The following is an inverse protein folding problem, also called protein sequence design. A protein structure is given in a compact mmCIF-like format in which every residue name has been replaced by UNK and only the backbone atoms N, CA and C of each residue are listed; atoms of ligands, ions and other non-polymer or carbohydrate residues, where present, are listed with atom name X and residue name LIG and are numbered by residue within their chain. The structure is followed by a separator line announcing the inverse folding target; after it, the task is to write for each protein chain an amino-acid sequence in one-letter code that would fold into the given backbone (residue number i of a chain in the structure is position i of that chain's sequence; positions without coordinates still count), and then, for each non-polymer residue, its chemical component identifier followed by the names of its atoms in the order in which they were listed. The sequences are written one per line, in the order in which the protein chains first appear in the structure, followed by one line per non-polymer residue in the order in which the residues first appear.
data_IF_809709512684
#
_entry.id   IF_809709512684
#
_cell.length_a   1.000
_cell.length_b   1.000
_cell.length_c   1.000
_cell.angle_alpha   90.00
_cell.angle_beta   90.00
_cell.angle_gamma   90.00
#
_symmetry.space_group_name_H-M   'P 1'
#
loop_
_entity.id
_entity.type
_entity.pdbx_description
1 polymer ?
#
# COMPACT_ATOMS: atom_id res chain seq x y z
N UNK A 1 -0.86 -10.06 -15.85
CA UNK A 1 -2.11 -10.17 -15.04
C UNK A 1 -1.24 -10.28 -13.78
N UNK A 2 -0.73 -9.38 -13.06
CA UNK A 2 -0.44 -9.78 -11.80
C UNK A 2 -1.22 -9.02 -10.85
N UNK A 3 -1.80 -9.96 -10.01
CA UNK A 3 -2.79 -10.08 -8.62
C UNK A 3 -1.91 -10.13 -7.64
N UNK A 4 -1.84 -9.26 -6.52
CA UNK A 4 -1.17 -9.18 -5.57
C UNK A 4 -2.27 -9.27 -4.38
N UNK A 5 -2.43 -10.12 -4.00
CA UNK A 5 -3.49 -10.26 -2.66
C UNK A 5 -2.80 -10.10 -1.88
N UNK A 6 -3.37 -9.66 0.06
CA UNK A 6 -3.18 -9.69 0.98
C UNK A 6 -2.68 -10.70 1.29
N UNK A 7 -1.37 -10.50 1.93
CA UNK A 7 -0.60 -11.55 2.69
C UNK A 7 -1.31 -11.86 4.38
N UNK A 8 -2.23 -12.48 4.36
CA UNK A 8 -2.79 -12.93 5.72
C UNK A 8 -4.39 -11.94 6.02
N UNK A 9 -4.44 -12.41 7.12
CA UNK A 9 -5.67 -11.74 7.41
C UNK A 9 -5.73 -9.88 8.16
N UNK A 10 -4.50 -9.72 8.65
CA UNK A 10 -4.43 -8.43 9.75
C UNK A 10 -4.05 -7.32 8.91
N UNK A 11 -3.49 -7.07 7.86
CA UNK A 11 -3.01 -6.26 7.08
C UNK A 11 -3.82 -5.44 5.66
N UNK A 12 -5.10 -6.17 5.69
CA UNK A 12 -6.19 -5.78 4.47
C UNK A 12 -6.22 -3.61 4.89
N UNK A 13 -6.33 -3.64 6.18
CA UNK A 13 -5.99 -1.95 6.60
C UNK A 13 -5.26 -1.04 5.27
N UNK A 14 -3.71 -1.59 5.63
CA UNK A 14 -2.27 -0.87 4.76
C UNK A 14 -2.17 -1.02 3.42
N UNK A 15 -2.98 -2.18 2.80
CA UNK A 15 -3.01 -2.84 1.71
C UNK A 15 -4.22 -1.70 0.84
N UNK A 16 -5.14 -1.88 1.54
CA UNK A 16 -6.46 -1.45 0.80
C UNK A 16 -6.13 0.44 0.39
N UNK A 17 -5.22 1.25 1.53
CA UNK A 17 -4.34 2.68 1.65
C UNK A 17 -3.60 2.51 0.65
N UNK A 18 -3.08 1.36 0.58
CA UNK A 18 -1.80 1.45 -0.74
C UNK A 18 -2.23 1.63 -2.20
N UNK A 19 -3.24 0.53 -1.92
CA UNK A 19 -4.11 0.52 -3.20
C UNK A 19 -4.96 1.61 -4.08
N UNK A 20 -5.33 1.95 -2.98
CA UNK A 20 -6.51 3.63 -3.41
C UNK A 20 -5.46 4.43 -3.60
N UNK A 21 -4.46 4.57 -2.78
CA UNK A 21 -3.26 5.88 -3.21
C UNK A 21 -2.49 5.73 -4.42
N UNK A 22 -2.67 4.55 -4.72
CA UNK A 22 -1.86 4.28 -6.63
C UNK A 22 -3.15 5.06 -7.22
N UNK A 23 -4.07 4.22 -7.23
CA UNK A 23 -5.27 4.43 -7.87
C UNK A 23 -5.82 6.24 -8.15
N UNK A 24 -5.63 6.92 -6.95
CA UNK A 24 -5.33 8.69 -6.77
C UNK A 24 -4.50 9.10 -7.46
N UNK A 25 -3.31 8.74 -7.45
CA UNK A 25 -2.09 9.21 -7.97
C UNK A 25 -2.22 9.20 -9.56
N UNK A 26 -3.13 7.96 -10.80
CA UNK A 26 -3.27 7.63 -11.66
C UNK A 26 -2.49 6.47 -12.29
N UNK A 27 -2.09 5.64 -11.37
CA UNK A 27 -1.13 4.19 -11.42
C UNK A 27 -2.27 2.58 -11.36
N UNK A 28 -1.66 2.16 -11.99
CA UNK A 28 -2.32 0.59 -12.05
C UNK A 28 -1.92 0.03 -10.95
N UNK A 29 -2.17 -0.13 -9.96
CA UNK A 29 -1.62 -0.99 -8.69
C UNK A 29 -1.74 -2.40 -8.95
N UNK A 30 -2.66 -3.09 -9.47
CA UNK A 30 -2.84 -4.09 -10.21
C UNK A 30 -1.28 -4.51 -11.01
N UNK A 31 -0.64 -4.21 -11.38
CA UNK A 31 1.04 -4.12 -11.40
C UNK A 31 1.99 -4.21 -10.75
N UNK A 32 1.96 -3.91 -9.68
CA UNK A 32 2.38 -3.67 -8.45
C UNK A 32 2.58 -5.10 -7.46
N UNK A 33 3.77 -5.34 -7.34
CA UNK A 33 3.60 -6.41 -5.95
C UNK A 33 4.14 -5.36 -4.84
N UNK A 34 3.36 -5.45 -3.40
CA UNK A 34 3.19 -4.46 -2.41
C UNK A 34 4.63 -5.27 -1.29
N UNK A 35 5.21 -4.44 -0.77
CA UNK A 35 6.30 -5.30 0.33
C UNK A 35 5.16 -5.35 1.81
N UNK A 36 4.34 -5.60 1.83
CA UNK A 36 3.12 -6.04 2.68
C UNK A 36 4.38 -6.08 3.94
N UNK A 37 5.50 -6.20 4.24
CA UNK A 37 5.93 -6.86 5.52
C UNK A 37 6.93 -5.39 5.87
N UNK A 38 6.68 -3.88 5.55
CA UNK A 38 6.83 -2.95 5.84
C UNK A 38 5.70 -2.12 5.78
N UNK A 39 4.12 -2.16 5.34
CA UNK A 39 3.15 -1.28 5.04
C UNK A 39 2.88 -1.11 6.33
N UNK A 40 3.05 -0.85 7.15
CA UNK A 40 2.42 -1.10 8.63
C UNK A 40 3.50 0.33 9.18
N UNK A 41 4.59 -0.06 9.45
CA UNK A 41 6.01 1.02 9.38
C UNK A 41 5.73 2.24 8.30
N UNK A 42 4.94 2.03 7.43
CA UNK A 42 5.19 2.97 6.24
C UNK A 42 4.27 3.71 6.33
N UNK A 43 3.06 3.33 6.55
CA UNK A 43 1.61 3.71 7.14
C UNK A 43 1.75 4.92 8.42
N UNK A 44 2.26 4.13 9.52
CA UNK A 44 2.57 4.88 10.74
C UNK A 44 3.66 6.10 10.29
N UNK A 45 4.71 6.66 9.44
CA UNK A 45 5.65 7.32 9.67
C UNK A 45 4.17 8.46 8.18
N UNK A 46 3.57 8.00 7.43
CA UNK A 46 2.66 8.97 7.19
C UNK A 46 1.74 9.40 7.87
N UNK A 47 1.18 9.08 8.43
CA UNK A 47 0.30 9.88 9.59
C UNK A 47 1.46 10.65 10.64
N UNK A 48 2.33 10.15 11.42
CA UNK A 48 3.42 11.04 11.91
C UNK A 48 3.79 12.08 11.07
N UNK A 49 3.98 12.33 9.41
CA UNK A 49 4.31 13.52 8.92
C UNK A 49 3.03 13.85 8.33
N UNK A 50 2.22 13.77 8.39
CA UNK A 50 0.49 13.91 7.96
C UNK A 50 0.48 14.32 6.55
N UNK A 51 1.62 13.40 5.89
CA UNK A 51 1.77 13.29 4.92
C UNK A 51 1.72 11.77 3.63
N UNK A 52 0.68 11.21 3.09
CA UNK A 52 0.87 10.11 2.33
C UNK A 52 2.00 10.29 1.09
N UNK A 53 2.60 8.90 1.17
CA UNK A 53 3.62 8.93 0.07
C UNK A 53 3.68 7.49 -0.81
N UNK A 54 4.00 7.22 -1.65
CA UNK A 54 4.01 5.68 -2.57
C UNK A 54 4.36 4.75 -1.93
N UNK A 55 3.42 3.50 -1.30
CA UNK A 55 3.93 2.49 -1.02
C UNK A 55 5.59 1.79 -1.14
N UNK A 56 6.14 1.07 -0.51
CA UNK A 56 7.32 0.41 -1.61
C UNK A 56 6.82 -0.81 -1.88
N UNK A 57 7.38 -0.86 -3.26
CA UNK A 57 6.82 -2.05 -4.33
C UNK A 57 8.10 -3.05 -4.08
#
# INVERSE_FOLDING_TARGET
HIIDPQVGAYDCDPFALAYAFELVIGNAPEKFLFDQSKMRAHLRFCFENNKFVPFQK
#
